data_IF_057043911639
#
_entry.id   IF_057043911639
#
_cell.length_a   1.000
_cell.length_b   1.000
_cell.length_c   1.000
_cell.angle_alpha   90.00
_cell.angle_beta   90.00
_cell.angle_gamma   90.00
#
_symmetry.space_group_name_H-M   'P 1'
#
loop_
_entity.id
_entity.type
_entity.pdbx_description
1 polymer ?
#
# COMPACT_ATOMS: atom_id res chain seq x y z
N UNK A 1 30.37 -9.28 6.78
CA UNK A 1 29.41 -8.95 7.18
C UNK A 1 27.99 -7.93 6.26
N UNK A 2 27.12 -9.18 6.25
CA UNK A 2 25.65 -8.54 5.74
C UNK A 2 24.91 -7.54 6.25
N UNK A 3 24.74 -6.02 5.55
CA UNK A 3 23.86 -5.48 5.91
C UNK A 3 22.29 -5.87 5.67
N UNK A 4 21.56 -6.47 6.64
CA UNK A 4 20.56 -7.04 6.13
C UNK A 4 19.52 -5.57 5.48
N UNK A 5 19.30 -5.56 4.65
CA UNK A 5 18.34 -4.25 4.27
C UNK A 5 16.70 -4.61 4.83
N UNK A 6 16.03 -4.01 5.54
CA UNK A 6 14.48 -4.21 5.93
C UNK A 6 14.31 -3.96 4.25
N UNK A 7 12.71 -4.84 4.30
CA UNK A 7 11.65 -4.40 3.32
C UNK A 7 11.29 -3.97 3.67
N UNK A 8 11.08 -2.40 2.64
CA UNK A 8 10.33 -1.29 2.82
C UNK A 8 8.67 -1.42 1.99
N UNK A 9 7.81 -1.33 2.89
CA UNK A 9 6.36 -0.84 2.13
C UNK A 9 5.83 0.03 2.45
N UNK A 10 4.89 0.31 1.37
CA UNK A 10 4.16 1.61 1.77
C UNK A 10 2.34 0.76 1.22
N UNK A 11 1.86 1.51 2.44
CA UNK A 11 0.15 0.73 2.07
C UNK A 11 -0.28 1.99 1.83
N UNK A 12 -1.14 2.06 1.14
CA UNK A 12 -2.16 3.39 0.91
C UNK A 12 -3.58 3.20 1.13
N UNK A 13 -4.26 3.58 2.25
CA UNK A 13 -5.67 3.09 2.46
C UNK A 13 -5.51 2.29 4.04
N UNK A 14 -5.58 3.29 4.97
CA UNK A 14 -6.01 2.92 6.55
C UNK A 14 -7.33 2.74 7.05
N UNK A 15 -7.54 1.64 6.54
CA UNK A 15 -9.40 0.90 7.14
C UNK A 15 -8.72 0.02 7.80
N UNK A 16 -9.54 -0.86 7.99
CA UNK A 16 -9.75 -1.87 8.86
C UNK A 16 -8.63 -3.09 8.23
N UNK A 17 -8.58 -3.24 6.97
CA UNK A 17 -7.56 -4.13 5.97
C UNK A 17 -6.19 -3.39 6.06
N UNK A 18 -5.92 -2.27 5.30
CA UNK A 18 -4.92 -1.45 5.90
C UNK A 18 -4.13 -1.56 7.04
N UNK A 19 -4.71 -1.15 7.96
CA UNK A 19 -4.64 -1.04 9.20
C UNK A 19 -3.78 -2.45 9.92
N UNK A 20 -4.24 -3.41 9.81
CA UNK A 20 -4.12 -4.70 9.97
C UNK A 20 -2.62 -5.50 9.15
N UNK A 21 -3.00 -4.93 8.28
CA UNK A 21 -1.36 -5.26 7.03
C UNK A 21 -0.50 -4.55 7.55
N UNK A 22 -0.75 -3.22 7.64
CA UNK A 22 0.70 -2.17 8.36
C UNK A 22 1.56 -2.97 9.20
N UNK A 23 0.25 -3.06 10.36
CA UNK A 23 0.63 -3.85 12.18
C UNK A 23 1.38 -4.83 11.48
N UNK A 24 0.73 -6.11 10.80
CA UNK A 24 1.19 -7.40 11.06
C UNK A 24 2.75 -7.33 10.08
N UNK A 25 2.87 -6.25 8.68
CA UNK A 25 4.38 -6.10 8.16
C UNK A 25 5.17 -5.87 9.30
N UNK A 26 5.35 -4.28 10.19
CA UNK A 26 6.13 -3.91 10.58
C UNK A 26 6.05 -5.16 12.50
N UNK A 27 5.33 -5.48 12.87
CA UNK A 27 5.78 -6.69 13.60
C UNK A 27 6.81 -7.56 13.61
N UNK A 28 6.42 -8.27 11.78
CA UNK A 28 7.34 -8.88 11.03
C UNK A 28 8.88 -8.13 10.67
N UNK A 29 9.10 -6.96 11.17
CA UNK A 29 10.48 -6.07 10.66
C UNK A 29 10.75 -5.29 9.69
N UNK A 30 9.51 -5.35 8.91
CA UNK A 30 9.65 -4.36 7.63
C UNK A 30 9.57 -3.23 8.08
N UNK A 31 10.39 -1.95 7.19
CA UNK A 31 9.63 -0.55 7.52
C UNK A 31 8.83 -0.32 6.64
N UNK A 32 7.28 0.32 7.38
CA UNK A 32 6.41 0.47 6.76
C UNK A 32 5.84 1.90 6.69
N UNK A 33 5.24 2.64 5.89
CA UNK A 33 5.07 3.47 5.78
C UNK A 33 3.09 3.18 4.92
N UNK A 34 2.08 4.45 5.59
CA UNK A 34 0.84 4.05 5.83
C UNK A 34 0.55 5.61 5.45
N UNK A 35 -0.55 5.49 4.12
CA UNK A 35 -0.96 7.01 3.50
C UNK A 35 -2.36 6.57 3.34
N UNK A 36 -2.89 7.64 4.05
CA UNK A 36 -4.14 7.99 4.22
C UNK A 36 -4.91 9.32 4.04
N UNK A 37 -6.21 9.57 3.20
CA UNK A 37 -6.44 11.08 2.86
C UNK A 37 -6.89 11.72 4.38
N UNK A 38 -7.57 10.55 5.63
CA UNK A 38 -8.34 10.82 6.45
C UNK A 38 -7.10 10.40 7.49
N UNK A 39 -6.96 11.44 8.18
CA UNK A 39 -6.04 11.16 9.41
C UNK A 39 -6.11 10.54 10.86
N UNK A 40 -7.45 10.24 10.58
CA UNK A 40 -8.09 10.01 11.81
C UNK A 40 -8.26 8.36 11.41
N UNK A 41 -7.70 7.84 10.28
CA UNK A 41 -7.70 6.06 9.92
C UNK A 41 -6.72 5.63 10.97
N UNK A 42 -5.78 6.65 10.80
CA UNK A 42 -4.67 6.17 12.01
C UNK A 42 -4.61 5.38 13.10
N UNK A 43 -5.48 6.06 13.48
CA UNK A 43 -6.47 5.74 14.54
C UNK A 43 -6.56 3.55 14.87
N UNK A 44 -6.54 3.42 13.58
CA UNK A 44 -6.62 1.76 13.47
C UNK A 44 -5.72 1.45 13.71
N UNK A 45 -4.58 1.53 13.62
CA UNK A 45 -3.41 1.29 13.88
C UNK A 45 -3.17 0.55 15.31
N UNK A 46 -2.39 -0.17 15.66
CA UNK A 46 -1.61 -0.84 17.05
C UNK A 46 -1.13 0.22 17.54
N UNK A 47 -0.83 0.07 18.75
CA UNK A 47 -0.22 1.29 19.74
C UNK A 47 1.30 0.99 19.54
N UNK A 48 1.52 -0.32 19.05
CA UNK A 48 2.92 -0.69 18.87
C UNK A 48 3.65 -0.13 17.45
N UNK A 49 2.87 0.35 16.74
CA UNK A 49 2.71 0.54 15.28
C UNK A 49 3.69 1.45 15.13
N UNK A 50 5.21 1.46 14.74
CA UNK A 50 6.13 2.22 15.06
C UNK A 50 6.69 2.86 13.24
N UNK A 51 5.97 2.55 12.57
CA UNK A 51 6.33 3.18 11.08
C UNK A 51 5.96 4.58 10.80
N UNK A 52 5.58 5.21 9.84
CA UNK A 52 5.39 6.66 9.51
C UNK A 52 3.83 6.79 8.90
N UNK A 53 2.71 7.36 9.33
CA UNK A 53 1.96 7.67 8.80
C UNK A 53 1.78 8.50 8.35
N UNK A 54 1.09 8.77 6.75
CA UNK A 54 1.09 10.10 6.13
C UNK A 54 -0.15 10.58 5.53
N UNK A 55 -0.75 11.80 6.42
CA UNK A 55 -1.87 12.31 5.62
C UNK A 55 -1.75 12.41 3.86
N UNK A 56 -2.70 12.22 3.34
CA UNK A 56 -2.05 12.78 2.18
C UNK A 56 -3.20 11.94 0.88
N UNK A 57 -3.32 11.87 -0.39
CA UNK A 57 -4.16 11.49 -1.29
C UNK A 57 -3.41 10.86 -1.93
N UNK A 58 -2.97 9.19 -2.30
CA UNK A 58 -2.56 8.19 -2.52
C UNK A 58 -2.43 8.52 -4.15
N UNK A 59 -2.92 9.08 -5.14
CA UNK A 59 -3.18 9.61 -6.34
C UNK A 59 -2.45 10.69 -6.88
N UNK A 60 -2.07 11.50 -5.57
CA UNK A 60 -0.51 12.72 -6.12
C UNK A 60 -0.04 12.67 -6.00
N UNK A 61 0.86 12.77 -6.98
CA UNK A 61 2.50 11.92 -7.17
C UNK A 61 3.30 12.84 -6.71
N UNK A 62 2.84 14.37 -5.70
CA UNK A 62 4.17 14.20 -4.56
C UNK A 62 3.74 13.66 -3.59
N UNK A 63 2.54 13.49 -3.12
CA UNK A 63 2.61 12.48 -1.79
C UNK A 63 3.23 10.98 -1.78
N UNK A 64 3.21 10.30 -3.08
CA UNK A 64 4.04 9.01 -3.40
C UNK A 64 5.50 9.33 -3.63
N UNK A 65 5.81 10.35 -4.13
CA UNK A 65 7.11 10.69 -4.04
C UNK A 65 8.09 11.02 -2.60
N UNK A 66 7.12 11.53 -1.86
CA UNK A 66 7.43 12.06 -0.63
C UNK A 66 7.58 11.19 0.34
N UNK A 67 6.95 10.13 0.10
CA UNK A 67 6.75 8.42 1.05
C UNK A 67 8.20 7.86 -0.09
N UNK A 68 8.61 8.31 -0.98
CA UNK A 68 9.63 7.19 -1.44
C UNK A 68 9.33 6.37 -2.04
N UNK A 69 8.04 6.01 -2.53
CA UNK A 69 7.54 4.99 -2.96
C UNK A 69 8.25 3.97 -4.37
N UNK A 70 9.41 5.27 -5.03
CA UNK A 70 10.75 4.87 -6.08
C UNK A 70 11.33 3.71 -5.74
N UNK A 71 11.60 3.51 -3.85
CA UNK A 71 12.25 2.87 -2.98
C UNK A 71 11.84 1.76 -2.76
N UNK A 72 10.33 1.53 -2.46
CA UNK A 72 9.76 0.71 -1.60
C UNK A 72 9.96 -0.76 -2.74
N UNK A 73 9.97 -1.65 -2.00
CA UNK A 73 10.02 -2.94 -2.35
C UNK A 73 8.40 -3.10 -2.80
N UNK A 74 7.21 -3.21 -1.87
CA UNK A 74 6.10 -3.74 -2.94
C UNK A 74 4.92 -2.50 -2.22
N UNK A 75 4.00 -1.93 -3.22
CA UNK A 75 3.17 -1.15 -2.90
C UNK A 75 1.94 -1.66 -2.38
N UNK A 76 1.30 -2.10 -0.99
CA UNK A 76 -0.04 -2.55 -1.02
C UNK A 76 -1.35 -1.35 -1.22
N UNK A 77 -2.12 -1.04 -1.88
CA UNK A 77 -3.42 -0.29 -2.23
C UNK A 77 -4.61 -0.46 -1.57
N UNK A 78 -5.08 -0.69 -0.93
CA UNK A 78 -6.95 -1.47 -0.39
C UNK A 78 -6.96 -0.06 0.45
N UNK A 79 -7.67 0.86 -0.46
CA UNK A 79 -8.63 1.89 -0.12
C UNK A 79 -9.83 1.04 -0.50
N UNK A 80 -10.96 1.86 0.30
CA UNK A 80 -12.34 1.05 -0.40
C UNK A 80 -13.03 0.99 -1.97
N UNK A 81 -12.34 1.93 -2.72
CA UNK A 81 -12.38 2.11 -3.93
C UNK A 81 -11.89 1.83 -5.21
N UNK A 82 -12.28 0.69 -5.44
CA UNK A 82 -11.33 -0.08 -6.74
C UNK A 82 -10.88 0.75 -7.75
N UNK A 83 -11.32 2.24 -8.07
CA UNK A 83 -10.65 2.30 -9.20
C UNK A 83 -10.14 3.54 -8.72
N UNK A 84 -9.91 3.99 -7.36
CA UNK A 84 -8.86 4.33 -6.81
C UNK A 84 -7.60 3.31 -6.67
N UNK A 85 -8.11 2.59 -6.54
CA UNK A 85 -6.87 0.91 -6.08
C UNK A 85 -6.02 0.96 -7.23
N UNK A 86 -6.81 0.87 -8.62
CA UNK A 86 -6.51 0.60 -9.88
C UNK A 86 -5.55 1.39 -10.16
N UNK A 87 -5.74 2.88 -10.12
CA UNK A 87 -5.08 3.98 -10.55
C UNK A 87 -3.46 4.23 -9.93
N UNK A 88 -4.11 4.27 -8.44
CA UNK A 88 -2.39 4.30 -7.90
C UNK A 88 -2.01 3.13 -7.81
N UNK A 89 -1.85 1.85 -8.53
CA UNK A 89 -1.24 0.58 -8.68
C UNK A 89 -0.89 0.97 -10.08
N UNK A 90 -1.30 1.83 -11.34
CA UNK A 90 -0.41 1.75 -12.14
C UNK A 90 0.30 2.93 -11.98
N UNK A 91 0.11 3.90 -11.40
CA UNK A 91 0.89 4.74 -11.26
C UNK A 91 2.05 4.28 -10.35
N UNK A 92 2.06 2.98 -9.66
CA UNK A 92 3.01 2.70 -9.00
C UNK A 92 3.95 2.08 -9.82
N UNK A 93 3.15 1.43 -11.09
CA UNK A 93 4.03 0.52 -11.61
C UNK A 93 4.75 1.41 -13.11
N UNK A 94 4.09 2.03 -13.29
CA UNK A 94 4.81 3.28 -14.40
C UNK A 94 5.53 4.22 -14.21
N UNK A 95 5.12 5.03 -13.12
CA UNK A 95 5.67 5.54 -12.84
C UNK A 95 6.74 5.55 -11.89
N UNK A 96 6.69 4.61 -11.01
CA UNK A 96 7.64 4.75 -9.76
C UNK A 96 8.36 3.51 -9.90
N UNK A 97 7.74 2.56 -10.82
CA UNK A 97 8.77 1.32 -10.87
C UNK A 97 8.95 0.33 -9.90
N UNK A 98 7.43 0.61 -9.14
CA UNK A 98 7.72 -0.59 -7.95
C UNK A 98 7.30 -2.04 -8.35
N UNK A 99 8.28 -3.17 -7.78
CA UNK A 99 8.41 -4.39 -8.34
C UNK A 99 7.27 -5.08 -8.00
N UNK A 100 6.56 -4.93 -6.60
CA UNK A 100 5.72 -5.82 -6.58
C UNK A 100 4.37 -4.98 -6.33
N UNK A 101 3.18 -5.08 -6.37
CA UNK A 101 1.92 -4.27 -6.06
C UNK A 101 1.10 -4.82 -6.01
N UNK A 102 0.36 -4.75 -5.02
CA UNK A 102 -1.13 -5.77 -4.70
C UNK A 102 -2.24 -4.83 -4.30
N UNK A 103 -3.18 -4.93 -5.48
CA UNK A 103 -4.37 -4.11 -5.37
C UNK A 103 -5.89 -4.98 -4.65
N UNK A 104 -6.31 -3.81 -3.46
CA UNK A 104 -7.60 -4.61 -3.32
C UNK A 104 -8.71 -3.84 -4.17
N UNK A 105 -9.30 -5.65 -4.51
CA UNK A 105 -10.24 -5.48 -5.92
C UNK A 105 -11.58 -6.04 -4.82
N UNK A 106 -12.74 -5.40 -5.00
CA UNK A 106 -14.15 -6.12 -4.44
C UNK A 106 -14.89 -6.82 -5.64
N UNK A 107 -14.21 -6.94 -6.88
CA UNK A 107 -14.98 -7.54 -7.98
C UNK A 107 -14.10 -8.64 -8.59
N UNK A 108 -13.83 -9.89 -8.27
CA UNK A 108 -13.05 -11.03 -8.34
C UNK A 108 -12.73 -10.58 -10.35
N UNK A 109 -13.76 -10.66 -10.97
CA UNK A 109 -14.11 -10.79 -12.35
C UNK A 109 -13.21 -9.79 -12.94
N UNK A 110 -13.14 -8.81 -12.22
CA UNK A 110 -11.97 -7.74 -13.20
C UNK A 110 -10.14 -7.86 -12.47
N UNK A 111 -9.85 -9.21 -11.88
CA UNK A 111 -8.40 -9.31 -10.98
C UNK A 111 -7.81 -9.92 -12.65
N UNK A 112 -8.36 -10.51 -13.18
CA UNK A 112 -7.20 -10.89 -14.15
C UNK A 112 -7.09 -10.09 -15.79
N UNK A 113 -7.17 -9.22 -15.65
CA UNK A 113 -7.04 -7.65 -16.31
C UNK A 113 -5.93 -7.10 -15.78
N UNK A 114 -5.83 -7.02 -14.42
CA UNK A 114 -4.92 -6.16 -13.55
C UNK A 114 -3.59 -7.17 -13.42
N UNK A 115 -3.64 -8.71 -14.02
CA UNK A 115 -2.86 -9.88 -13.40
C UNK A 115 -1.82 -9.41 -14.81
N UNK A 116 -2.07 -8.70 -16.09
CA UNK A 116 -1.97 -8.86 -17.50
C UNK A 116 -0.79 -7.51 -16.60
N UNK A 117 -1.25 -6.69 -16.37
CA UNK A 117 -0.62 -5.69 -16.16
C UNK A 117 0.88 -5.72 -14.68
N UNK A 118 0.73 -6.68 -14.36
CA UNK A 118 1.80 -6.80 -13.14
C UNK A 118 1.56 -6.62 -11.91
N UNK A 119 0.04 -6.19 -11.83
CA UNK A 119 -0.67 -6.18 -10.36
C UNK A 119 -1.09 -7.86 -9.83
N UNK A 120 -0.76 -7.86 -8.56
CA UNK A 120 -1.53 -8.49 -7.56
C UNK A 120 -2.52 -8.13 -6.83
N UNK A 121 -3.73 -9.06 -6.91
CA UNK A 121 -5.13 -8.61 -6.58
C UNK A 121 -5.40 -9.51 -5.28
N UNK A 122 -5.95 -8.71 -4.41
CA UNK A 122 -6.83 -9.48 -3.22
C UNK A 122 -8.46 -9.18 -3.32
N UNK A 123 -9.13 -10.14 -2.70
CA UNK A 123 -10.46 -9.50 -2.91
C UNK A 123 -10.86 -10.17 -1.42
N UNK A 124 -10.85 -9.52 -0.64
CA UNK A 124 -11.69 -9.64 0.80
C UNK A 124 -12.87 -10.50 0.94
N UNK A 125 -13.01 -11.45 1.49
CA UNK A 125 -14.16 -12.17 1.68
C UNK A 125 -15.15 -11.37 2.67
N UNK A 126 -15.92 -11.38 2.31
CA UNK A 126 -17.16 -10.75 2.98
C UNK A 126 -17.67 -11.69 4.12
#
# INVERSE_FOLDING_TARGET
MTNKRHAYTVVVGCGRLGAGIADTLYGEGEDVVVVDKDKDSFRKLSSSFGGLSVEGNGMDLDILDSVELKRADTLIVVTDNDNVNIMISQLAKEVFNVRKVIARLSDPQRSCVYQDFGIETICPSV
#
